data_IF_758221694597
#
_entry.id   IF_758221694597
#
_cell.length_a   1.000
_cell.length_b   1.000
_cell.length_c   1.000
_cell.angle_alpha   90.00
_cell.angle_beta   90.00
_cell.angle_gamma   90.00
#
_symmetry.space_group_name_H-M   'P 1'
#
loop_
_entity.id
_entity.type
_entity.pdbx_description
1 polymer ?
#
# COMPACT_ATOMS: atom_id res chain seq x y z
N UNK A 1 10.17 -23.08 9.70
CA UNK A 1 8.69 -23.96 9.02
C UNK A 1 8.24 -22.82 8.01
N UNK A 2 8.67 -23.51 6.79
CA UNK A 2 8.80 -22.53 5.60
C UNK A 2 6.95 -22.65 5.01
N UNK A 3 6.13 -21.92 5.31
CA UNK A 3 5.23 -21.23 4.75
C UNK A 3 5.27 -21.59 3.07
N UNK A 4 5.25 -22.74 1.94
CA UNK A 4 5.72 -22.84 0.84
C UNK A 4 4.00 -21.56 0.19
N UNK A 5 4.33 -21.23 -0.61
CA UNK A 5 3.19 -20.91 -1.53
C UNK A 5 2.81 -20.90 -2.57
N UNK A 6 2.12 -21.66 -2.56
CA UNK A 6 1.44 -22.84 -3.72
C UNK A 6 1.48 -21.90 -5.28
N UNK A 7 2.06 -22.26 -6.34
CA UNK A 7 1.54 -22.27 -7.74
C UNK A 7 0.72 -22.10 -8.34
N UNK A 8 0.25 -21.26 -8.33
CA UNK A 8 -0.96 -20.66 -9.10
C UNK A 8 -0.85 -19.39 -10.42
N UNK A 9 -0.01 -19.38 -11.01
CA UNK A 9 0.68 -18.29 -12.03
C UNK A 9 -0.01 -17.38 -12.52
N UNK A 10 -0.20 -16.36 -11.95
CA UNK A 10 -0.80 -15.03 -12.34
C UNK A 10 0.33 -14.51 -13.24
N UNK A 11 -0.13 -14.44 -14.32
CA UNK A 11 0.47 -13.55 -15.67
C UNK A 11 -0.24 -12.20 -15.89
N UNK A 12 0.57 -11.49 -15.43
CA UNK A 12 -0.20 -9.84 -15.47
C UNK A 12 -0.43 -9.65 -16.86
N UNK A 13 -0.17 -10.51 -18.06
CA UNK A 13 -0.52 -10.12 -18.88
C UNK A 13 -2.03 -10.63 -19.72
N UNK A 14 -2.69 -11.78 -19.29
CA UNK A 14 -3.39 -12.50 -19.61
C UNK A 14 -4.67 -12.26 -18.44
N UNK A 15 -5.06 -12.41 -17.37
CA UNK A 15 -6.01 -12.31 -16.90
C UNK A 15 -6.78 -10.46 -16.82
N UNK A 16 -6.16 -9.56 -17.64
CA UNK A 16 -6.92 -8.33 -17.91
C UNK A 16 -7.66 -8.02 -18.67
N UNK A 17 -9.04 -8.63 -17.71
CA UNK A 17 -10.81 -8.22 -18.67
C UNK A 17 -10.87 -7.03 -17.87
N UNK A 18 -10.65 -5.51 -18.98
CA UNK A 18 -11.06 -4.54 -18.52
C UNK A 18 -12.28 -4.24 -18.33
N UNK A 19 -12.84 -4.54 -17.60
CA UNK A 19 -14.23 -4.51 -17.00
C UNK A 19 -14.10 -2.33 -16.34
N UNK A 20 -13.60 -1.61 -17.34
CA UNK A 20 -14.29 -0.29 -17.02
C UNK A 20 -12.63 0.14 -16.28
N UNK A 21 -12.01 1.15 -16.86
CA UNK A 21 -11.30 2.22 -16.69
C UNK A 21 -11.63 2.97 -15.54
N UNK A 22 -11.67 2.57 -14.64
CA UNK A 22 -11.80 2.88 -12.98
C UNK A 22 -11.16 4.40 -12.62
N UNK A 23 -10.90 5.31 -13.22
CA UNK A 23 -9.74 5.89 -12.91
C UNK A 23 -8.59 6.20 -13.79
N UNK A 24 -8.20 4.34 -13.58
CA UNK A 24 -6.79 4.16 -13.86
C UNK A 24 -6.22 4.34 -15.03
N UNK A 25 -5.32 5.19 -14.80
CA UNK A 25 -4.50 5.74 -16.32
C UNK A 25 -3.92 4.45 -16.75
N UNK A 26 -4.21 3.89 -17.95
CA UNK A 26 -3.27 2.84 -18.32
C UNK A 26 -1.43 3.15 -18.70
N UNK A 27 -1.58 4.43 -19.27
CA UNK A 27 0.19 4.82 -19.30
C UNK A 27 1.08 4.39 -17.89
N UNK A 28 0.46 5.37 -17.10
CA UNK A 28 1.07 5.57 -15.46
C UNK A 28 1.01 3.54 -15.11
N UNK A 29 0.06 2.98 -15.22
CA UNK A 29 -0.02 1.61 -14.89
C UNK A 29 0.89 1.01 -15.59
N UNK A 30 1.39 0.58 -16.62
CA UNK A 30 2.14 0.23 -17.34
C UNK A 30 3.94 0.52 -16.91
N UNK A 31 3.54 1.88 -17.10
CA UNK A 31 4.99 2.21 -16.37
C UNK A 31 5.03 2.46 -14.55
N UNK A 32 3.96 2.26 -13.69
CA UNK A 32 4.45 1.02 -12.53
C UNK A 32 4.85 0.26 -12.94
N UNK A 33 4.28 -0.88 -13.88
CA UNK A 33 4.57 -2.08 -13.84
C UNK A 33 6.27 -3.05 -14.51
N UNK A 34 7.00 -1.43 -14.67
CA UNK A 34 8.63 -1.59 -15.24
C UNK A 34 9.40 -1.49 -13.91
N UNK A 35 8.28 -1.36 -12.31
CA UNK A 35 9.28 -1.16 -11.27
C UNK A 35 10.30 -0.27 -11.32
N UNK A 36 10.38 0.69 -12.02
CA UNK A 36 11.84 1.23 -11.89
C UNK A 36 11.19 2.54 -10.99
N UNK A 37 9.97 3.07 -10.30
CA UNK A 37 9.66 3.84 -9.60
C UNK A 37 10.11 3.46 -8.22
N UNK A 38 10.64 2.09 -7.98
CA UNK A 38 10.77 1.31 -7.06
C UNK A 38 12.03 1.37 -6.93
N UNK A 39 13.09 1.54 -7.31
CA UNK A 39 14.34 1.65 -7.75
C UNK A 39 14.69 3.20 -7.68
N UNK A 40 13.83 4.20 -8.17
CA UNK A 40 14.17 5.57 -7.93
C UNK A 40 13.45 6.30 -6.33
N UNK A 41 13.41 5.12 -5.64
CA UNK A 41 12.89 5.39 -3.94
C UNK A 41 11.56 6.52 -4.18
N UNK A 42 10.62 6.21 -5.08
CA UNK A 42 9.26 6.81 -5.36
C UNK A 42 8.25 6.24 -4.84
N UNK A 43 7.18 6.89 -4.55
CA UNK A 43 5.70 6.22 -3.46
C UNK A 43 4.58 5.87 -4.73
N UNK A 44 3.52 5.10 -4.41
CA UNK A 44 2.66 4.59 -4.88
C UNK A 44 1.49 4.77 -4.30
N UNK A 45 0.63 6.04 -4.12
CA UNK A 45 -0.67 6.07 -3.41
C UNK A 45 -2.04 5.51 -4.27
N UNK A 46 -2.87 4.56 -3.71
CA UNK A 46 -3.96 4.27 -4.73
C UNK A 46 -5.08 4.48 -3.71
N UNK A 47 -5.87 5.72 -3.95
CA UNK A 47 -7.27 5.90 -3.26
C UNK A 47 -8.37 5.50 -4.32
N UNK A 48 -9.87 5.71 -3.49
CA UNK A 48 -10.59 5.22 -3.83
C UNK A 48 -11.77 4.64 -3.01
N UNK A 49 -13.31 4.42 -3.20
CA UNK A 49 -13.94 3.33 -2.84
C UNK A 49 -13.51 2.24 -2.26
N UNK A 50 -14.43 1.34 -1.27
CA UNK A 50 -14.33 0.22 -0.83
C UNK A 50 -14.75 -0.82 -1.94
N UNK A 51 -14.08 -2.12 -2.16
CA UNK A 51 -14.00 -2.97 -3.02
C UNK A 51 -13.77 -2.51 -4.72
N UNK A 52 -13.37 -1.62 -4.80
CA UNK A 52 -12.66 -0.80 -6.49
C UNK A 52 -11.37 -1.22 -6.42
N UNK A 53 -10.48 -2.39 -5.67
CA UNK A 53 -9.60 -3.47 -6.36
C UNK A 53 -8.15 -2.15 -5.75
N UNK A 54 -8.30 -1.20 -5.46
CA UNK A 54 -7.04 -0.84 -4.21
C UNK A 54 -6.04 -1.99 -3.89
N UNK A 55 -6.30 -2.86 -3.36
CA UNK A 55 -5.16 -3.72 -2.55
C UNK A 55 -5.34 -5.10 -3.71
N UNK A 56 -5.81 -5.06 -4.24
CA UNK A 56 -5.60 -6.17 -5.87
C UNK A 56 -4.61 -5.53 -6.64
N UNK A 57 -4.42 -4.40 -7.04
CA UNK A 57 -3.68 -3.66 -7.72
C UNK A 57 -1.95 -3.59 -6.99
N UNK A 58 -2.57 -2.87 -5.55
CA UNK A 58 -1.43 -3.10 -4.86
C UNK A 58 -0.30 -4.96 -5.02
N UNK A 59 -1.10 -5.85 -4.72
CA UNK A 59 -0.71 -7.33 -4.43
C UNK A 59 -0.19 -7.49 -6.05
N UNK A 60 -0.89 -6.46 -7.11
CA UNK A 60 -0.48 -7.21 -8.81
C UNK A 60 1.17 -6.26 -9.13
N UNK A 61 1.09 -5.37 -8.17
CA UNK A 61 2.53 -4.78 -8.54
C UNK A 61 3.50 -5.03 -7.81
N UNK A 62 2.93 -5.45 -6.15
CA UNK A 62 4.25 -6.22 -5.25
C UNK A 62 4.79 -7.81 -5.91
N UNK A 63 3.65 -8.83 -6.62
CA UNK A 63 3.82 -9.42 -7.59
C UNK A 63 4.65 -9.34 -8.52
N UNK A 64 4.39 -8.54 -8.96
CA UNK A 64 5.52 -7.72 -10.45
C UNK A 64 6.89 -7.49 -9.93
N UNK A 65 7.03 -7.06 -8.64
CA UNK A 65 8.23 -6.39 -7.86
C UNK A 65 8.96 -7.83 -7.70
N UNK A 66 8.30 -8.56 -7.05
CA UNK A 66 8.99 -9.78 -6.74
C UNK A 66 9.67 -10.77 -7.89
N UNK A 67 8.65 -10.79 -9.29
CA UNK A 67 9.36 -11.11 -10.22
C UNK A 67 10.64 -10.39 -10.58
N UNK A 68 10.94 -8.99 -10.32
CA UNK A 68 12.05 -8.35 -10.99
C UNK A 68 13.09 -8.02 -9.82
N UNK A 69 12.98 -9.15 -8.84
CA UNK A 69 13.61 -9.54 -7.55
C UNK A 69 14.18 -8.08 -6.95
N UNK A 70 12.76 -7.67 -6.38
CA UNK A 70 12.69 -6.70 -5.49
C UNK A 70 12.24 -6.96 -4.70
N UNK A 71 12.94 -6.95 -3.21
CA UNK A 71 12.07 -7.49 -2.12
C UNK A 71 10.66 -6.53 -1.41
N UNK A 72 9.70 -6.87 -1.20
CA UNK A 72 8.44 -7.08 -0.54
C UNK A 72 8.07 -7.45 0.61
N UNK A 73 7.31 -6.23 1.53
CA UNK A 73 6.37 -6.24 2.59
C UNK A 73 5.23 -6.10 2.20
N UNK A 74 4.34 -6.64 2.59
CA UNK A 74 2.99 -6.43 2.45
C UNK A 74 2.48 -6.55 4.61
N UNK A 75 2.18 -5.09 4.38
CA UNK A 75 1.11 -5.18 5.93
C UNK A 75 -0.28 -4.11 5.61
N UNK A 76 -0.80 -5.03 6.23
CA UNK A 76 -2.30 -3.98 6.59
C UNK A 76 -2.18 -3.29 8.01
N UNK A 77 -2.38 -1.52 7.76
CA UNK A 77 -1.97 -0.57 8.61
C UNK A 77 -2.61 -1.08 9.86
N UNK A 78 -3.95 -1.45 10.35
CA UNK A 78 -4.51 -1.74 11.54
C UNK A 78 -3.37 -2.81 12.47
N UNK A 79 -3.52 -3.87 11.44
CA UNK A 79 -2.59 -5.01 12.05
C UNK A 79 -1.15 -4.78 12.40
N UNK A 80 -0.18 -4.46 11.58
CA UNK A 80 0.86 -3.45 11.88
C UNK A 80 0.85 -2.37 13.29
N UNK A 81 -0.16 -1.91 13.65
CA UNK A 81 -0.23 -0.93 14.68
C UNK A 81 -0.15 -1.87 15.70
N UNK A 82 -1.72 -2.50 15.60
CA UNK A 82 -1.44 -3.44 16.92
C UNK A 82 -0.32 -4.43 17.03
N UNK A 83 0.45 -4.77 16.28
CA UNK A 83 1.91 -5.41 16.50
C UNK A 83 2.75 -4.83 17.12
N UNK A 84 2.90 -2.72 16.90
CA UNK A 84 3.73 -2.06 17.20
C UNK A 84 3.46 -1.98 18.74
N UNK A 85 2.43 -2.12 19.03
CA UNK A 85 1.96 -1.80 20.02
C UNK A 85 2.06 -2.74 21.60
N UNK A 86 2.29 -4.09 20.88
CA UNK A 86 2.80 -5.34 21.96
C UNK A 86 3.81 -4.95 22.15
N UNK A 87 4.43 -4.98 20.57
CA UNK A 87 6.16 -4.67 20.53
C UNK A 87 7.07 -4.05 21.15
N UNK A 88 6.07 -2.80 21.94
CA UNK A 88 6.72 -1.74 22.83
C UNK A 88 6.88 -2.31 24.02
N UNK A 89 5.53 -3.32 24.29
CA UNK A 89 5.10 -3.91 25.87
C UNK A 89 6.73 -5.01 26.30
N UNK A 90 7.08 -5.56 24.86
CA UNK A 90 7.79 -7.31 24.97
C UNK A 90 8.79 -6.77 24.39
N UNK A 91 9.42 -5.40 24.20
CA UNK A 91 11.22 -4.80 23.78
C UNK A 91 11.31 -5.32 22.15
N UNK A 92 10.26 -5.85 21.71
CA UNK A 92 11.05 -6.45 19.93
C UNK A 92 10.46 -5.12 18.98
N UNK A 93 10.03 -3.60 19.57
CA UNK A 93 9.95 -3.14 19.14
C UNK A 93 10.93 -2.59 17.59
N UNK A 94 12.21 -2.53 18.47
CA UNK A 94 13.22 -1.70 17.38
C UNK A 94 13.69 -2.94 16.20
N UNK A 95 13.29 -4.14 16.39
CA UNK A 95 13.32 -5.42 15.66
C UNK A 95 12.13 -5.26 14.56
N UNK A 96 11.09 -5.24 14.92
CA UNK A 96 10.14 -5.07 14.21
C UNK A 96 10.07 -3.45 13.26
N UNK A 97 10.55 -2.39 13.53
CA UNK A 97 11.01 -1.32 12.69
C UNK A 97 11.97 -1.39 11.75
N UNK A 98 12.82 -2.24 12.08
CA UNK A 98 14.14 -2.63 11.39
C UNK A 98 13.52 -3.61 10.00
N UNK A 99 12.53 -4.71 10.48
CA UNK A 99 12.21 -5.44 9.74
C UNK A 99 11.18 -4.66 8.35
N UNK A 100 10.52 -3.78 9.30
CA UNK A 100 9.64 -2.79 8.00
C UNK A 100 10.60 -1.69 7.02
N UNK A 101 11.80 -1.41 7.65
CA UNK A 101 12.63 -0.60 7.30
C UNK A 101 13.60 -1.16 5.34
N UNK A 102 13.67 -2.50 5.83
CA UNK A 102 14.76 -3.64 5.32
C UNK A 102 14.49 -3.85 3.95
N UNK A 103 12.39 -4.33 3.33
CA UNK A 103 12.51 -4.05 1.94
C UNK A 103 12.78 -3.06 0.87
N UNK A 104 12.75 -3.29 -0.16
CA UNK A 104 13.11 -2.09 -1.15
C UNK A 104 11.44 -1.73 -1.75
N UNK A 105 10.35 -2.23 -1.27
CA UNK A 105 9.03 -2.21 -1.34
C UNK A 105 8.09 -2.53 -0.12
N UNK A 106 7.44 -1.68 0.50
CA UNK A 106 6.91 -1.85 1.68
C UNK A 106 5.10 -1.28 1.08
N UNK A 107 4.47 -2.68 1.33
CA UNK A 107 3.25 -2.34 1.04
C UNK A 107 2.57 -1.81 2.09
N UNK A 108 1.48 -0.99 2.61
CA UNK A 108 0.94 -0.58 3.49
C UNK A 108 -0.60 -0.75 3.05
N UNK A 109 -1.24 -1.27 3.43
CA UNK A 109 -2.84 -1.54 2.94
C UNK A 109 -3.98 -1.23 4.05
N UNK A 110 -4.98 -0.61 3.45
CA UNK A 110 -6.07 -0.25 4.54
C UNK A 110 -5.38 1.16 5.52
N UNK A 111 -4.76 2.33 4.69
CA UNK A 111 -4.82 3.14 5.29
C UNK A 111 -5.63 3.85 6.05
N UNK A 112 -5.46 5.01 6.97
CA UNK A 112 -6.57 6.03 7.33
C UNK A 112 -7.88 5.25 7.73
N UNK A 113 -8.15 4.27 8.18
CA UNK A 113 -9.80 4.13 8.66
C UNK A 113 -10.27 5.05 9.82
N UNK A 114 -9.18 4.74 10.51
CA UNK A 114 -9.12 5.69 11.82
C UNK A 114 -7.98 7.13 12.01
N UNK A 115 -8.60 8.10 13.07
CA UNK A 115 -7.63 8.83 13.72
C UNK A 115 -6.40 8.05 14.00
N UNK A 116 -5.40 8.14 14.01
CA UNK A 116 -4.17 7.80 14.58
C UNK A 116 -3.95 8.40 16.05
N UNK A 117 -3.25 7.36 16.87
CA UNK A 117 -2.80 7.75 18.36
C UNK A 117 -1.44 8.18 18.52
N UNK A 118 -1.33 8.79 19.27
CA UNK A 118 0.30 9.29 19.52
C UNK A 118 1.40 8.43 19.02
N UNK A 119 0.99 7.24 20.06
CA UNK A 119 1.90 5.93 19.41
C UNK A 119 2.21 5.99 18.35
N UNK A 120 1.03 5.74 17.40
CA UNK A 120 1.15 5.47 15.71
C UNK A 120 1.32 6.36 14.89
N UNK A 121 1.38 7.50 15.51
CA UNK A 121 1.92 8.57 15.05
C UNK A 121 3.17 8.48 14.69
N UNK A 122 3.78 8.42 15.49
CA UNK A 122 5.26 8.24 15.99
C UNK A 122 5.96 6.94 15.61
N UNK A 123 5.35 6.04 15.51
CA UNK A 123 5.63 4.92 15.11
C UNK A 123 5.87 4.93 13.34
N UNK A 124 4.46 5.65 12.86
CA UNK A 124 4.60 5.89 11.66
C UNK A 124 5.61 6.86 10.78
N UNK A 125 6.20 8.19 11.81
CA UNK A 125 7.12 8.88 11.66
C UNK A 125 8.50 7.77 11.59
N UNK A 126 8.51 6.75 12.47
CA UNK A 126 9.79 6.41 12.48
C UNK A 126 10.16 5.50 10.92
N UNK A 127 8.71 4.52 10.86
CA UNK A 127 9.04 3.60 9.37
C UNK A 127 9.24 4.90 8.08
N UNK A 128 8.54 6.23 8.14
CA UNK A 128 8.59 6.91 7.37
C UNK A 128 10.02 7.90 6.88
N UNK A 129 10.69 7.58 7.95
CA UNK A 129 12.14 8.14 8.18
C UNK A 129 13.26 7.17 7.69
N UNK A 130 13.09 6.36 8.29
CA UNK A 130 13.92 4.82 7.83
C UNK A 130 13.83 4.51 6.47
N UNK A 131 12.60 5.40 5.57
CA UNK A 131 12.49 4.61 4.77
C UNK A 131 12.53 5.99 3.27
N UNK A 132 13.07 7.06 3.90
CA UNK A 132 12.94 8.35 3.03
C UNK A 132 14.21 7.90 2.49
N UNK A 133 14.03 8.32 0.88
CA UNK A 133 15.10 8.00 -0.28
C UNK A 133 15.96 6.69 0.06
N UNK A 134 15.64 5.89 0.51
CA UNK A 134 15.81 4.32 0.68
C UNK A 134 15.13 3.06 0.10
N UNK A 135 13.59 3.21 0.35
CA UNK A 135 12.85 2.34 0.08
C UNK A 135 11.31 2.84 -0.26
N UNK A 136 10.72 2.46 -1.12
CA UNK A 136 9.26 2.56 -1.54
C UNK A 136 8.28 2.51 -0.84
N UNK A 137 7.06 2.90 -0.49
CA UNK A 137 5.80 2.72 -0.26
C UNK A 137 4.59 2.46 -1.17
N UNK A 138 3.95 2.04 -1.02
CA UNK A 138 2.69 1.27 -1.70
C UNK A 138 1.46 1.77 -0.90
N UNK A 139 0.77 2.64 -0.72
CA UNK A 139 -0.26 2.48 0.21
C UNK A 139 -1.80 2.69 -0.46
N UNK A 140 -2.47 1.84 -0.07
CA UNK A 140 -3.73 1.92 -0.44
C UNK A 140 -4.92 2.46 0.71
N UNK A 141 -6.08 3.47 0.43
CA UNK A 141 -6.94 4.15 1.64
C UNK A 141 -8.16 4.49 0.91
N UNK A 142 -8.98 4.39 0.99
CA UNK A 142 -10.70 4.87 1.26
C UNK A 142 -10.44 6.29 1.16
N UNK A 143 -9.45 7.14 2.57
CA UNK A 143 -9.67 8.43 3.09
C UNK A 143 -8.87 9.19 1.41
N UNK A 144 -9.04 10.52 0.60
CA UNK A 144 -8.53 11.02 0.15
C UNK A 144 -7.31 11.69 0.71
N UNK A 145 -6.36 11.64 0.00
CA UNK A 145 -4.92 12.05 0.45
C UNK A 145 -5.05 13.74 1.28
N UNK A 146 -5.87 14.47 0.75
CA UNK A 146 -6.38 15.75 1.47
C UNK A 146 -6.84 15.57 2.75
N UNK A 147 -7.38 14.68 3.23
CA UNK A 147 -7.68 14.24 4.74
C UNK A 147 -6.91 13.77 5.46
N UNK A 148 -5.91 13.47 4.67
CA UNK A 148 -4.80 12.39 5.94
C UNK A 148 -4.30 13.25 7.11
N UNK A 149 -3.87 14.41 6.75
CA UNK A 149 -4.01 15.69 8.40
C UNK A 149 -4.85 15.66 9.28
N UNK A 150 -6.10 15.22 8.45
CA UNK A 150 -7.02 15.27 10.06
C UNK A 150 -7.01 13.75 10.54
N UNK A 151 -5.92 12.72 9.46
CA UNK A 151 -5.76 11.00 10.19
C UNK A 151 -5.00 10.96 11.37
N UNK A 152 -3.97 11.56 10.30
CA UNK A 152 -2.54 11.90 11.72
C UNK A 152 -3.17 12.75 12.85
N UNK A 153 -3.47 13.86 13.13
CA UNK A 153 -4.17 14.45 13.99
C UNK A 153 -3.37 15.32 14.39
N UNK A 154 -1.96 15.22 14.42
CA UNK A 154 -0.98 16.26 14.69
C UNK A 154 -0.67 17.33 13.59
N UNK A 155 -0.48 18.63 13.61
CA UNK A 155 -0.46 19.34 12.58
C UNK A 155 1.49 19.36 11.67
N UNK A 156 2.10 19.07 13.01
CA UNK A 156 3.80 18.84 12.43
C UNK A 156 4.01 17.73 12.26
N UNK A 157 3.47 16.78 12.92
CA UNK A 157 3.95 15.58 12.72
C UNK A 157 3.25 14.67 10.95
N UNK A 158 1.79 15.28 10.81
CA UNK A 158 1.29 15.19 9.73
C UNK A 158 2.12 15.66 8.61
N UNK A 159 2.60 17.01 8.66
CA UNK A 159 3.50 17.89 7.90
C UNK A 159 4.73 17.05 8.05
N UNK A 160 5.18 16.83 8.55
CA UNK A 160 6.88 16.14 8.29
C UNK A 160 6.31 14.63 7.49
N UNK A 161 5.32 13.26 8.18
CA UNK A 161 5.09 12.58 7.20
C UNK A 161 4.53 12.33 6.35
N UNK A 162 3.70 13.72 5.52
CA UNK A 162 2.86 13.64 4.52
C UNK A 162 4.55 14.12 3.66
N UNK A 163 4.88 15.33 3.82
CA UNK A 163 6.03 15.56 2.84
C UNK A 163 6.50 14.76 2.16
N UNK A 164 7.31 13.38 3.14
CA UNK A 164 8.00 12.11 3.06
C UNK A 164 7.45 11.22 2.19
N UNK A 165 5.67 11.35 2.50
CA UNK A 165 5.03 9.82 1.55
C UNK A 165 5.15 10.63 0.17
N UNK A 166 3.91 12.04 0.21
CA UNK A 166 2.84 12.20 -0.81
C UNK A 166 3.98 13.34 -2.00
N UNK A 167 4.79 13.92 -1.33
CA UNK A 167 5.81 14.59 -2.75
C UNK A 167 6.20 13.72 -3.41
N UNK A 168 7.05 12.70 -3.01
CA UNK A 168 7.54 11.54 -4.08
C UNK A 168 6.30 10.71 -4.76
N UNK A 169 5.13 11.06 -4.17
CA UNK A 169 4.38 9.86 -4.45
C UNK A 169 3.30 10.09 -5.96
N UNK A 170 3.49 8.74 -7.08
CA UNK A 170 2.00 8.59 -7.89
C UNK A 170 0.91 8.61 -6.95
N UNK A 171 -0.07 9.37 -7.75
CA UNK A 171 -1.67 9.48 -7.16
C UNK A 171 -2.18 9.22 -7.91
N UNK A 172 -2.85 7.54 -7.50
CA UNK A 172 -4.19 7.06 -8.44
C UNK A 172 -5.32 7.11 -7.43
N UNK A 173 -5.95 8.05 -8.31
CA UNK A 173 -7.76 7.85 -7.32
C UNK A 173 -8.40 6.89 -8.64
N UNK A 174 -9.05 5.84 -8.10
CA UNK A 174 -9.93 4.93 -8.16
C UNK A 174 -11.31 5.15 -8.21
N UNK A 175 -12.20 5.12 -9.38
CA UNK A 175 -13.58 5.22 -9.11
C UNK A 175 -14.02 4.14 -9.90
N UNK A 176 -15.30 4.27 -9.27
CA UNK A 176 -16.82 3.49 -9.90
C UNK A 176 -17.53 2.17 -8.88
N UNK A 177 -17.94 1.13 -9.25
CA UNK A 177 -18.60 0.25 -7.99
C UNK A 177 -18.17 -0.77 -7.76
N UNK A 178 -18.41 -1.26 -6.74
CA UNK A 178 -17.89 -2.15 -5.67
C UNK A 178 -17.33 -3.56 -6.75
N UNK A 179 -16.37 -3.95 -6.75
CA UNK A 179 -15.74 -5.58 -7.62
C UNK A 179 -16.68 -6.62 -6.77
N UNK A 180 -16.80 -6.43 -5.69
CA UNK A 180 -16.97 -7.73 -4.24
C UNK A 180 -18.47 -7.90 -4.77
N UNK A 181 -19.40 -7.40 -5.27
CA UNK A 181 -21.08 -7.56 -5.85
C UNK A 181 -20.79 -9.03 -6.90
N UNK A 182 -21.20 -10.17 -6.65
CA UNK A 182 -21.53 -11.53 -7.71
C UNK A 182 -22.40 -10.66 -8.49
N UNK A 183 -21.86 -10.88 -10.02
CA UNK A 183 -22.72 -10.26 -10.90
C UNK A 183 -24.35 -11.29 -10.58
N UNK A 184 -25.24 -10.78 -10.21
CA UNK A 184 -26.69 -11.11 -10.05
C UNK A 184 -26.94 -11.31 -12.20
N UNK A 185 -27.24 -12.98 -12.47
CA UNK A 185 -27.73 -13.19 -13.38
C UNK A 185 -26.67 -13.68 -14.44
N UNK A 186 -25.49 -14.30 -14.65
CA UNK A 186 -25.47 -15.41 -15.44
C UNK A 186 -26.27 -16.31 -15.26
N UNK A 187 -27.96 -16.65 -15.25
CA UNK A 187 -28.43 -17.50 -15.37
C UNK A 187 -28.31 -18.40 -16.55
N UNK A 188 -27.33 -19.31 -16.56
CA UNK A 188 -27.34 -20.90 -17.69
C UNK A 188 -28.61 -20.70 -17.81
N UNK A 189 -28.98 -20.27 -19.08
CA UNK A 189 -29.89 -20.89 -20.15
C UNK A 189 -29.74 -20.97 -21.58
#
# INVERSE_FOLDING_TARGET
MDAKISPQGVTIARDFTYRALRGLDRALFLKLGTCQWIRDHRHVILCGPTGIGKSWLACALGHKACREDISVLYQRVPRLFAALDLARGDGRYAKLLASLARPDLLILDDWGPQVMSADHRRDLMEIVEDRYGRGSLLITSQVPVNRWHEIVGDPTLADAILDRIVHAAYRIDLDGESMRKPQAGEELT
#
